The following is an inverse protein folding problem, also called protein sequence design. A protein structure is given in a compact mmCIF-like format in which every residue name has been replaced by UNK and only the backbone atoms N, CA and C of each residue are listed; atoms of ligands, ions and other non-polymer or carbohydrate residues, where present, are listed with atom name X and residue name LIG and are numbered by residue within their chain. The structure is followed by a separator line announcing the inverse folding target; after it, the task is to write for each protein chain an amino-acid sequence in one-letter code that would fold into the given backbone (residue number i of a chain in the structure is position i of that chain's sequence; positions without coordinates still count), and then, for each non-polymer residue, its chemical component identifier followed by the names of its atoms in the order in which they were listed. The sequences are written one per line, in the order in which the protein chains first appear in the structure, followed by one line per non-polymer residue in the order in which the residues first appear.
data_IF_363355411516
#
_entry.id   IF_363355411516
#
_cell.length_a   1.000
_cell.length_b   1.000
_cell.length_c   1.000
_cell.angle_alpha   90.00
_cell.angle_beta   90.00
_cell.angle_gamma   90.00
#
_symmetry.space_group_name_H-M   'P 1'
#
loop_
_entity.id
_entity.type
_entity.pdbx_description
1 polymer ?
#
# COMPACT_ATOMS: atom_id res chain seq x y z
N UNK A 1 -16.13 13.06 -15.48
CA UNK A 1 -15.63 12.40 -14.42
C UNK A 1 -15.22 10.72 -14.12
N UNK A 2 -14.26 10.85 -14.37
CA UNK A 2 -13.76 9.55 -13.68
C UNK A 2 -14.31 9.21 -12.70
N UNK A 3 -14.72 8.29 -11.96
CA UNK A 3 -14.70 7.62 -10.46
C UNK A 3 -13.30 7.40 -9.87
N UNK A 4 -12.65 7.70 -9.20
CA UNK A 4 -11.42 6.93 -8.12
C UNK A 4 -12.17 5.83 -7.84
N UNK A 5 -11.67 4.50 -8.29
CA UNK A 5 -12.05 3.76 -7.65
C UNK A 5 -11.13 2.55 -6.97
N UNK A 6 -11.12 2.49 -5.88
CA UNK A 6 -10.04 2.24 -4.40
C UNK A 6 -10.47 0.91 -4.79
N UNK A 7 -9.64 -0.33 -4.82
CA UNK A 7 -9.52 -1.63 -4.46
C UNK A 7 -8.60 -1.90 -3.32
N UNK A 8 -9.08 -2.50 -2.13
CA UNK A 8 -7.89 -2.87 -0.82
C UNK A 8 -7.85 -3.91 -0.76
N UNK A 9 -6.59 -4.34 -0.57
CA UNK A 9 -5.91 -6.03 -0.29
C UNK A 9 -5.87 -6.15 1.00
N UNK A 10 -7.49 -6.19 1.77
CA UNK A 10 -7.00 -6.98 2.92
C UNK A 10 -6.93 -8.23 3.38
N UNK A 11 -5.64 -8.32 4.61
CA UNK A 11 -5.29 -9.86 5.05
C UNK A 11 -4.73 -11.11 4.09
N UNK A 12 -5.03 -10.68 2.97
CA UNK A 12 -4.68 -11.58 1.67
C UNK A 12 -3.20 -11.87 1.17
N UNK A 13 -2.30 -9.55 1.47
CA UNK A 13 -0.98 -10.17 1.07
C UNK A 13 0.03 -10.93 1.45
N UNK A 14 0.02 -11.11 3.53
CA UNK A 14 1.37 -12.01 3.70
C UNK A 14 1.01 -13.25 3.71
N UNK A 15 -0.52 -13.66 3.27
CA UNK A 15 -0.85 -15.02 3.36
C UNK A 15 -1.16 -15.45 1.79
N UNK A 16 -1.04 -15.30 1.19
CA UNK A 16 -1.32 -15.83 -0.39
C UNK A 16 -0.20 -15.90 -0.95
N UNK A 17 -0.01 -17.38 -1.98
CA UNK A 17 1.23 -17.08 -3.17
C UNK A 17 1.28 -15.88 -3.95
N UNK A 18 2.49 -15.58 -4.06
CA UNK A 18 2.64 -14.04 -4.90
C UNK A 18 2.17 -14.20 -6.58
N UNK A 19 2.21 -15.46 -7.54
CA UNK A 19 1.93 -15.07 -8.39
C UNK A 19 0.20 -15.17 -8.44
N UNK A 20 -0.33 -15.47 -7.58
CA UNK A 20 -2.09 -15.70 -7.81
C UNK A 20 -2.55 -13.85 -7.16
N UNK A 21 -1.43 -13.46 -6.17
CA UNK A 21 -1.86 -12.52 -5.51
C UNK A 21 -1.55 -11.30 -7.06
N UNK A 22 -0.27 -11.43 -8.06
CA UNK A 22 -0.49 -10.43 -9.16
C UNK A 22 -1.51 -10.48 -10.33
N UNK A 23 -1.70 -11.58 -10.22
CA UNK A 23 -3.40 -12.32 -11.45
C UNK A 23 -4.10 -11.52 -10.58
N UNK A 24 -4.85 -11.77 -9.50
CA UNK A 24 -6.12 -11.00 -8.94
C UNK A 24 -5.84 -9.59 -9.18
N UNK A 25 -4.45 -8.83 -8.67
CA UNK A 25 -4.47 -7.19 -9.04
C UNK A 25 -4.25 -7.01 -10.42
N UNK A 26 -3.86 -7.78 -11.30
CA UNK A 26 -3.95 -7.37 -12.88
C UNK A 26 -5.56 -7.67 -13.35
N UNK A 27 -6.32 -8.40 -12.71
CA UNK A 27 -7.90 -8.56 -12.92
C UNK A 27 -8.70 -7.01 -12.28
N UNK A 28 -8.29 -6.83 -11.40
CA UNK A 28 -8.86 -6.12 -10.77
C UNK A 28 -8.87 -4.42 -11.34
N UNK A 29 -7.24 -4.38 -12.45
CA UNK A 29 -7.30 -2.98 -12.62
C UNK A 29 -7.94 -3.21 -14.04
N UNK A 30 -8.08 -4.63 -14.76
CA UNK A 30 -8.65 -4.52 -16.09
C UNK A 30 -10.27 -4.47 -16.01
N UNK A 31 -11.12 -4.87 -14.37
CA UNK A 31 -12.19 -4.54 -14.23
C UNK A 31 -12.69 -2.97 -14.56
N UNK A 32 -12.01 -2.13 -13.58
CA UNK A 32 -12.31 -0.80 -13.16
C UNK A 32 -11.18 -0.19 -11.98
N UNK A 33 -10.60 -0.67 -11.25
CA UNK A 33 -9.89 -0.05 -10.04
C UNK A 33 -8.85 0.64 -10.68
N UNK A 34 -8.70 1.94 -10.79
CA UNK A 34 -7.93 3.30 -10.51
C UNK A 34 -6.34 3.17 -9.38
N UNK A 35 -6.54 2.89 -8.01
CA UNK A 35 -5.87 2.67 -7.14
C UNK A 35 -5.55 1.31 -6.46
N UNK A 36 -4.81 0.58 -6.31
CA UNK A 36 -4.20 -0.83 -5.61
C UNK A 36 -3.72 -0.22 -4.16
N UNK A 37 -5.01 -0.44 -3.44
CA UNK A 37 -4.27 -0.42 -1.87
C UNK A 37 -3.52 -1.26 -1.36
N UNK A 38 -2.33 -1.45 -0.80
CA UNK A 38 -1.40 -2.79 -0.48
C UNK A 38 -1.03 -2.24 1.40
N UNK A 39 -2.11 -2.66 1.83
CA UNK A 39 -1.74 -2.07 3.55
C UNK A 39 -0.59 -3.51 3.98
N UNK A 40 0.00 -2.85 4.96
CA UNK A 40 0.62 -3.72 6.56
C UNK A 40 -0.36 -3.44 7.05
N UNK A 41 -1.64 -5.01 6.92
CA UNK A 41 -2.48 -4.83 7.92
C UNK A 41 -1.88 -4.74 9.46
N UNK A 42 -1.28 -5.31 9.76
CA UNK A 42 -0.92 -6.43 11.10
C UNK A 42 0.35 -5.47 11.75
N UNK A 43 1.15 -5.00 10.70
CA UNK A 43 2.33 -4.11 11.39
C UNK A 43 3.44 -5.09 11.77
N UNK A 44 3.52 -6.43 10.79
CA UNK A 44 4.80 -7.44 11.59
C UNK A 44 5.77 -7.59 10.17
N UNK A 45 5.89 -6.87 9.14
CA UNK A 45 6.53 -6.80 7.93
C UNK A 45 7.97 -6.23 8.77
N UNK A 46 9.03 -6.66 8.13
CA UNK A 46 9.88 -5.95 7.92
C UNK A 46 10.37 -5.04 7.19
N UNK A 47 11.25 -3.89 7.03
CA UNK A 47 10.58 -2.63 6.36
C UNK A 47 11.57 -3.20 5.25
N UNK A 48 12.28 -4.05 5.02
CA UNK A 48 12.96 -4.40 3.21
C UNK A 48 11.83 -5.49 3.11
N UNK A 49 11.16 -6.08 3.48
CA UNK A 49 10.47 -7.07 2.96
C UNK A 49 8.74 -6.29 2.81
N UNK A 50 8.74 -5.57 3.42
CA UNK A 50 7.66 -4.92 2.78
C UNK A 50 7.61 -3.66 1.27
N UNK A 51 8.85 -3.08 1.60
CA UNK A 51 9.33 -2.39 -0.07
C UNK A 51 9.92 -3.23 -0.51
N UNK A 52 9.88 -5.12 -0.88
CA UNK A 52 10.40 -5.98 -1.60
C UNK A 52 8.83 -6.65 -2.21
N UNK A 53 8.18 -6.54 -1.57
CA UNK A 53 6.53 -6.50 -1.92
C UNK A 53 5.91 -5.72 -2.63
N UNK A 54 6.02 -4.48 -2.41
CA UNK A 54 5.72 -3.36 -3.14
C UNK A 54 6.37 -3.40 -4.37
N UNK A 55 7.29 -3.48 -4.51
CA UNK A 55 8.49 -3.63 -5.64
C UNK A 55 8.45 -5.22 -6.89
N UNK A 56 8.07 -6.25 -6.16
CA UNK A 56 7.25 -7.28 -6.69
C UNK A 56 6.10 -7.27 -7.44
N UNK A 57 5.26 -6.58 -6.59
CA UNK A 57 3.77 -6.13 -6.76
C UNK A 57 4.19 -4.91 -8.60
N UNK A 58 4.80 -4.15 -8.34
CA UNK A 58 5.31 -3.02 -9.14
C UNK A 58 6.19 -3.85 -10.55
N UNK A 59 6.41 -4.83 -10.27
CA UNK A 59 7.51 -5.35 -11.50
C UNK A 59 6.53 -7.04 -12.03
N UNK A 60 5.30 -6.95 -11.32
CA UNK A 60 5.03 -8.34 -12.00
C UNK A 60 3.48 -8.39 -12.40
N UNK A 61 2.85 -7.17 -11.86
CA UNK A 61 1.35 -6.86 -11.76
C UNK A 61 0.91 -6.58 -13.30
N UNK A 62 0.05 -7.30 -13.75
CA UNK A 62 -0.35 -6.47 -16.10
C UNK A 62 -1.06 -5.01 -15.62
N UNK A 63 -0.62 -4.27 -16.55
CA UNK A 63 -1.74 -2.85 -16.39
C UNK A 63 -1.23 -2.15 -14.58
N UNK A 64 -0.54 -2.22 -13.82
CA UNK A 64 -0.17 -1.62 -12.76
C UNK A 64 0.71 -0.22 -13.32
N UNK A 65 0.93 0.01 -14.32
CA UNK A 65 1.73 1.54 -14.20
C UNK A 65 0.42 2.83 -15.09
N UNK A 66 -0.80 2.15 -14.87
CA UNK A 66 -2.42 2.36 -15.02
C UNK A 66 -2.90 2.98 -13.61
N UNK A 67 -2.63 1.92 -12.99
CA UNK A 67 -3.40 2.51 -11.48
C UNK A 67 -2.39 3.13 -10.31
N UNK A 68 -2.92 3.76 -9.10
CA UNK A 68 -1.68 4.31 -7.93
C UNK A 68 -1.54 3.24 -7.58
N UNK A 69 -0.50 2.86 -6.64
CA UNK A 69 -0.48 1.89 -5.54
C UNK A 69 -0.50 2.87 -4.46
N UNK A 70 -1.66 2.50 -3.45
CA UNK A 70 -1.68 3.27 -1.99
C UNK A 70 -1.04 2.41 -0.93
N UNK A 71 -0.71 2.52 -0.25
CA UNK A 71 -0.01 1.65 0.93
C UNK A 71 -0.62 2.80 2.46
N UNK A 72 -0.85 1.55 3.79
CA UNK A 72 -0.81 2.09 5.09
C UNK A 72 -0.61 0.93 5.72
N UNK A 73 0.62 1.33 6.98
CA UNK A 73 1.07 0.45 7.57
C UNK A 73 0.63 0.55 8.69
N UNK A 74 0.24 -0.76 9.88
CA UNK A 74 0.01 -0.32 10.65
C UNK A 74 1.55 -0.70 12.14
N UNK A 75 1.59 -0.60 13.32
CA UNK A 75 2.54 0.09 14.08
C UNK A 75 3.00 -0.69 15.05
N UNK A 76 2.14 -2.29 15.07
CA UNK A 76 2.19 -2.75 16.03
C UNK A 76 3.76 -3.23 16.67
N UNK A 77 4.41 -3.25 15.85
CA UNK A 77 6.26 -3.33 16.11
C UNK A 77 6.75 -2.19 16.40
N UNK A 78 6.38 -0.99 15.95
CA UNK A 78 6.72 0.23 15.98
C UNK A 78 7.55 0.94 14.81
N UNK A 79 7.26 -0.04 13.50
CA UNK A 79 7.73 0.04 12.05
C UNK A 79 6.85 0.70 11.18
N UNK A 80 5.86 1.38 11.19
CA UNK A 80 4.96 1.69 10.56
C UNK A 80 5.16 2.95 9.83
N UNK A 81 6.22 3.98 10.44
CA UNK A 81 7.11 4.87 9.47
C UNK A 81 7.97 4.71 8.41
N UNK A 82 8.93 3.50 9.07
CA UNK A 82 9.64 2.86 8.14
C UNK A 82 9.38 2.24 7.10
N UNK A 83 8.03 1.45 6.93
CA UNK A 83 7.19 0.32 6.22
C UNK A 83 6.80 1.00 4.73
N UNK A 84 5.98 2.26 5.46
CA UNK A 84 5.55 3.78 4.74
C UNK A 84 6.64 4.06 3.99
N UNK A 85 7.66 4.29 4.67
CA UNK A 85 8.77 4.86 3.44
C UNK A 85 9.77 3.99 2.68
N UNK A 86 9.12 3.01 3.08
CA UNK A 86 10.40 1.74 1.92
C UNK A 86 9.14 1.30 0.91
N UNK A 87 7.66 1.54 1.19
CA UNK A 87 7.02 1.27 0.21
C UNK A 87 7.27 2.90 -0.78
N UNK A 88 6.96 3.66 -0.36
CA UNK A 88 7.29 5.15 -0.92
C UNK A 88 8.30 4.88 -2.08
N UNK A 89 9.34 4.29 -1.45
CA UNK A 89 10.55 3.97 -2.49
C UNK A 89 10.71 3.03 -2.95
N UNK A 90 9.73 2.15 -3.13
CA UNK A 90 9.71 0.99 -4.01
C UNK A 90 8.85 1.23 -4.57
N UNK A 91 7.59 2.15 -5.13
CA UNK A 91 6.85 2.23 -5.95
C UNK A 91 5.60 2.78 -5.30
N UNK A 92 5.36 3.61 -4.44
CA UNK A 92 3.79 3.69 -3.56
C UNK A 92 3.91 5.18 -3.81
N UNK A 93 2.76 5.66 -4.58
CA UNK A 93 2.26 6.21 -4.97
C UNK A 93 1.05 7.50 -3.80
N UNK A 94 0.58 6.77 -3.28
CA UNK A 94 -0.42 7.37 -2.70
C UNK A 94 0.36 7.01 -0.53
N UNK A 95 0.03 7.49 -0.10
CA UNK A 95 0.36 7.00 1.21
C UNK A 95 -0.56 7.67 2.76
N UNK A 96 -1.01 6.68 3.19
CA UNK A 96 -2.63 6.83 4.11
C UNK A 96 -1.76 6.82 5.21
N UNK A 97 -2.54 7.86 5.89
CA UNK A 97 -1.89 7.49 7.51
C UNK A 97 -2.66 8.85 8.14
N UNK A 98 -2.97 8.68 9.34
CA UNK A 98 -3.43 9.49 10.36
C UNK A 98 -2.42 10.86 11.37
N UNK A 99 -3.26 11.82 11.30
CA UNK A 99 -2.86 13.28 12.42
C UNK A 99 -2.64 12.15 14.09
N UNK A 100 -1.46 12.00 14.23
CA UNK A 100 -0.91 12.01 15.46
C UNK A 100 -1.23 10.13 15.89
N UNK A 101 -1.09 9.38 14.78
CA UNK A 101 -0.81 7.60 15.34
C UNK A 101 -2.34 7.25 15.19
N UNK A 102 -3.71 8.18 15.38
CA UNK A 102 -4.84 7.49 15.56
C UNK A 102 -4.93 6.44 15.05
N UNK A 103 -5.40 5.49 15.49
CA UNK A 103 -5.99 4.48 14.36
C UNK A 103 -6.45 2.75 15.36
N UNK A 104 -7.14 1.66 14.26
CA UNK A 104 -7.09 0.61 15.03
C UNK A 104 -5.65 -0.32 15.39
N UNK A 105 -5.29 -0.55 16.65
CA UNK A 105 -4.65 -0.91 17.34
C UNK A 105 -3.29 0.19 18.25
N UNK A 106 -3.80 1.45 17.73
CA UNK A 106 -3.54 2.33 18.70
C UNK A 106 -2.58 3.52 17.38
N UNK A 107 -1.17 2.88 16.40
CA UNK A 107 -0.97 3.40 15.88
C UNK A 107 -0.79 3.03 14.30
N UNK A 108 -0.86 4.15 13.19
CA UNK A 108 -0.17 4.27 12.18
C UNK A 108 0.47 5.43 11.94
N UNK A 109 1.60 5.18 10.77
CA UNK A 109 2.04 6.29 10.74
C UNK A 109 1.41 7.43 10.86
N UNK A 110 2.16 8.67 11.80
CA UNK A 110 1.79 9.82 12.31
C UNK A 110 2.14 10.71 11.05
N UNK A 111 1.81 11.90 10.81
CA UNK A 111 1.91 12.77 9.82
C UNK A 111 2.52 13.89 10.80
N UNK A 112 3.51 14.56 10.83
CA UNK A 112 3.79 15.20 12.13
C UNK A 112 3.37 16.50 11.17
N UNK A 113 2.93 16.93 10.05
CA UNK A 113 2.15 17.88 9.16
C UNK A 113 1.88 17.06 8.15
N UNK A 114 0.39 17.32 7.76
CA UNK A 114 -0.58 16.54 7.41
C UNK A 114 -0.07 16.71 6.00
N UNK A 115 0.72 15.18 5.94
CA UNK A 115 0.76 14.57 4.66
C UNK A 115 -0.32 13.92 4.34
N UNK A 116 -0.64 14.62 3.19
CA UNK A 116 -1.62 13.99 1.82
C UNK A 116 -0.93 13.97 1.32
N UNK A 117 0.11 12.90 0.99
CA UNK A 117 1.13 12.74 -0.05
C UNK A 117 0.14 12.33 -1.40
N UNK A 118 -0.43 13.07 -1.66
CA UNK A 118 -0.92 12.81 -3.10
C UNK A 118 0.09 13.55 -4.06
N UNK A 119 0.82 12.35 -4.60
CA UNK A 119 2.39 12.61 -5.69
C UNK A 119 1.35 13.29 -6.63
N UNK A 120 1.95 15.05 -7.20
CA UNK A 120 1.62 15.44 -8.62
C UNK A 120 2.19 14.73 -10.10
N UNK A 121 1.04 13.81 -11.23
CA UNK A 121 1.96 13.49 -12.16
C UNK A 121 2.67 12.01 -12.01
#
# INVERSE_FOLDING_TARGET
MVQNVNFDLYYVINRSEREFLYEILGDVIKAVATTLNIPDTIGYNWPREFGQLIADIKANTTGIETVIISTYCQNDLGLSTTNTLEGAYSGARQLECTINGIGERGVVMTSHHGLLATSPE
#
